data_IF_348147726747
#
_entry.id   IF_348147726747
#
_cell.length_a   1.000
_cell.length_b   1.000
_cell.length_c   1.000
_cell.angle_alpha   90.00
_cell.angle_beta   90.00
_cell.angle_gamma   90.00
#
_symmetry.space_group_name_H-M   'P 1'
#
loop_
_entity.id
_entity.type
_entity.pdbx_description
1 polymer ?
#
# COMPACT_ATOMS: atom_id res chain seq x y z
N UNK A 1 24.71 -14.82 -20.84
CA UNK A 1 24.21 -15.55 -19.78
C UNK A 1 22.96 -16.17 -20.64
N UNK A 2 22.98 -17.66 -19.90
CA UNK A 2 22.08 -18.68 -20.85
C UNK A 2 20.77 -18.46 -20.10
N UNK A 3 19.66 -18.88 -20.98
CA UNK A 3 18.05 -18.74 -20.24
C UNK A 3 18.08 -19.53 -19.38
N UNK A 4 18.58 -20.30 -19.14
CA UNK A 4 18.59 -21.30 -17.89
C UNK A 4 19.11 -21.41 -16.65
N UNK A 5 20.28 -20.01 -16.61
CA UNK A 5 20.87 -19.34 -15.67
C UNK A 5 19.94 -18.43 -15.15
N UNK A 6 19.42 -17.84 -16.14
CA UNK A 6 18.40 -16.27 -15.80
C UNK A 6 17.24 -17.03 -14.79
N UNK A 7 16.47 -18.28 -15.39
CA UNK A 7 15.17 -19.27 -14.56
C UNK A 7 15.91 -19.69 -13.37
N UNK A 8 17.08 -20.27 -13.26
CA UNK A 8 17.43 -20.71 -12.23
C UNK A 8 17.65 -19.58 -10.96
N UNK A 9 18.83 -18.48 -11.42
CA UNK A 9 18.54 -17.08 -10.63
C UNK A 9 17.53 -16.93 -9.88
N UNK A 10 16.44 -16.49 -11.17
CA UNK A 10 14.90 -16.15 -10.35
C UNK A 10 14.53 -16.85 -10.02
N UNK A 11 14.25 -18.41 -9.84
CA UNK A 11 13.35 -19.04 -8.87
C UNK A 11 14.39 -19.25 -7.77
N UNK A 12 15.54 -19.33 -7.50
CA UNK A 12 16.46 -19.00 -6.28
C UNK A 12 16.19 -17.81 -5.36
N UNK A 13 15.71 -16.63 -6.33
CA UNK A 13 15.45 -15.12 -5.84
C UNK A 13 13.92 -15.35 -5.11
N UNK A 14 13.43 -16.01 -5.86
CA UNK A 14 12.28 -16.24 -5.30
C UNK A 14 11.90 -16.99 -4.15
N UNK A 15 12.40 -18.05 -4.06
CA UNK A 15 12.26 -18.91 -3.03
C UNK A 15 13.17 -18.54 -1.97
N UNK A 16 14.41 -17.42 -1.97
CA UNK A 16 15.22 -16.87 -0.99
C UNK A 16 14.29 -15.71 -0.19
N UNK A 17 13.38 -14.66 -1.07
CA UNK A 17 11.67 -13.62 -1.03
C UNK A 17 10.87 -14.57 -0.13
N UNK A 18 10.86 -16.12 -0.36
CA UNK A 18 9.83 -16.71 0.38
C UNK A 18 10.71 -17.47 1.84
N UNK A 19 11.69 -17.71 1.63
CA UNK A 19 12.31 -18.01 2.45
C UNK A 19 12.63 -17.40 3.60
N UNK A 20 11.59 -17.16 4.36
CA UNK A 20 10.97 -16.03 5.61
C UNK A 20 11.64 -17.13 7.04
N UNK A 21 12.52 -16.82 8.16
CA UNK A 21 12.85 -17.30 8.91
C UNK A 21 11.77 -17.00 10.25
N UNK A 22 10.45 -16.60 9.84
CA UNK A 22 9.08 -16.42 10.54
C UNK A 22 8.55 -17.21 10.23
N UNK A 23 8.09 -18.44 11.42
CA UNK A 23 7.02 -19.24 12.21
C UNK A 23 5.95 -18.03 12.19
N UNK A 24 4.33 -18.98 12.43
CA UNK A 24 3.29 -19.07 12.49
C UNK A 24 2.94 -18.12 13.90
N UNK A 25 3.62 -18.72 14.85
CA UNK A 25 3.49 -18.27 16.02
C UNK A 25 4.18 -16.93 15.92
N UNK A 26 5.17 -16.51 15.50
CA UNK A 26 6.02 -15.05 14.95
C UNK A 26 5.11 -13.83 14.49
N UNK A 27 3.94 -14.03 13.35
CA UNK A 27 3.02 -13.30 12.95
C UNK A 27 2.10 -13.59 14.09
N UNK A 28 1.43 -14.59 14.90
CA UNK A 28 0.51 -14.17 15.76
C UNK A 28 0.85 -13.84 16.98
N UNK A 29 1.64 -12.92 17.13
CA UNK A 29 2.33 -12.05 18.14
C UNK A 29 1.24 -11.00 18.17
N UNK A 30 0.27 -11.29 19.28
CA UNK A 30 -0.70 -9.60 19.03
C UNK A 30 -0.12 -9.23 20.63
N UNK A 31 1.01 -9.28 21.46
CA UNK A 31 1.44 -8.47 22.30
C UNK A 31 1.65 -6.91 22.29
N UNK A 32 2.59 -6.63 23.53
CA UNK A 32 3.28 -5.34 23.70
C UNK A 32 4.45 -4.86 22.28
N UNK A 33 4.33 -4.15 21.77
CA UNK A 33 5.59 -3.96 20.56
C UNK A 33 6.88 -3.61 21.32
N UNK A 34 7.79 -3.90 21.16
CA UNK A 34 9.07 -3.23 21.72
C UNK A 34 9.07 -1.77 21.48
N UNK A 35 10.02 -1.04 22.11
CA UNK A 35 9.91 0.80 21.87
C UNK A 35 10.45 1.03 20.54
N UNK A 36 11.63 0.52 20.56
CA UNK A 36 12.33 1.14 19.27
C UNK A 36 11.86 0.39 17.86
N UNK A 37 11.22 -0.89 17.80
CA UNK A 37 10.08 -1.01 16.89
C UNK A 37 8.89 -0.51 16.82
N UNK A 38 8.36 -0.16 17.76
CA UNK A 38 7.24 0.62 17.52
C UNK A 38 7.35 2.04 17.14
N UNK A 39 8.75 2.73 17.57
CA UNK A 39 8.69 4.15 16.63
C UNK A 39 9.18 4.12 15.09
N UNK A 40 9.64 3.31 14.64
CA UNK A 40 9.28 2.83 13.41
C UNK A 40 8.48 2.12 12.83
N UNK A 41 7.55 1.53 13.19
CA UNK A 41 6.39 1.34 12.77
C UNK A 41 5.42 2.45 12.45
N UNK A 42 5.25 3.34 13.38
CA UNK A 42 5.02 4.72 13.89
C UNK A 42 5.12 5.66 12.60
N UNK A 43 6.24 5.61 12.28
CA UNK A 43 7.19 6.11 11.38
C UNK A 43 6.42 6.01 10.23
N UNK A 44 6.28 4.50 9.67
CA UNK A 44 6.11 3.95 8.26
C UNK A 44 4.99 4.66 8.13
N UNK A 45 3.99 4.10 9.17
CA UNK A 45 2.13 4.46 9.19
C UNK A 45 1.98 5.89 8.41
N UNK A 46 2.55 6.76 9.12
CA UNK A 46 2.36 8.41 8.96
C UNK A 46 3.40 8.64 7.66
N UNK A 47 4.14 8.14 7.37
CA UNK A 47 5.24 7.96 6.27
C UNK A 47 4.28 7.66 4.87
N UNK A 48 3.28 6.70 5.55
CA UNK A 48 2.65 5.70 4.39
C UNK A 48 1.21 6.13 3.99
N UNK A 49 0.94 6.83 4.90
CA UNK A 49 -0.78 7.67 4.86
C UNK A 49 -0.33 9.27 4.21
N UNK A 50 0.74 9.86 4.74
CA UNK A 50 1.36 10.96 3.70
C UNK A 50 1.37 10.83 2.07
N UNK A 51 2.09 9.80 2.05
CA UNK A 51 2.68 9.47 0.19
C UNK A 51 0.96 8.85 -0.24
N UNK A 52 0.45 8.54 0.29
CA UNK A 52 -0.77 7.79 -0.23
C UNK A 52 -2.19 9.30 -0.46
N UNK A 53 -2.01 10.43 0.79
CA UNK A 53 -2.44 11.88 0.65
C UNK A 53 -1.88 12.35 -1.12
N UNK A 54 -0.66 12.16 -1.07
CA UNK A 54 -0.08 12.82 -1.81
C UNK A 54 0.06 12.41 -3.35
N UNK A 55 -0.40 11.25 -3.15
CA UNK A 55 -0.60 9.98 -4.37
C UNK A 55 -2.40 10.43 -4.78
N UNK A 56 -2.79 10.59 -4.21
CA UNK A 56 -4.34 10.69 -4.40
C UNK A 56 -4.75 12.13 -4.49
N UNK A 57 -3.54 13.52 -4.30
CA UNK A 57 -3.46 14.63 -4.26
C UNK A 57 -3.05 14.75 -5.96
N UNK A 58 -2.27 14.06 -6.66
CA UNK A 58 -1.57 13.97 -7.77
C UNK A 58 -2.51 13.41 -8.79
N UNK A 59 -3.15 12.23 -8.32
CA UNK A 59 -4.35 11.19 -9.22
C UNK A 59 -5.59 12.46 -9.58
N UNK A 60 -6.22 13.07 -8.35
CA UNK A 60 -6.77 14.55 -8.94
C UNK A 60 -6.47 15.52 -9.91
N UNK A 61 -5.41 15.78 -9.09
CA UNK A 61 -4.54 16.83 -9.81
C UNK A 61 -4.60 16.80 -11.54
N UNK A 62 -4.83 15.49 -11.83
CA UNK A 62 -4.49 15.09 -12.84
C UNK A 62 -5.65 15.50 -14.13
N UNK A 63 -7.31 15.32 -13.38
CA UNK A 63 -8.59 15.76 -14.03
C UNK A 63 -8.27 17.09 -14.21
N UNK A 64 -8.03 17.87 -13.66
CA UNK A 64 -7.59 19.26 -14.16
C UNK A 64 -6.58 19.99 -14.85
N UNK A 65 -5.54 18.91 -15.13
CA UNK A 65 -4.43 19.18 -16.43
C UNK A 65 -4.45 18.30 -17.65
N UNK A 66 -4.96 18.45 -18.43
CA UNK A 66 -5.14 17.58 -19.56
C UNK A 66 -3.78 17.09 -20.46
N UNK A 67 -2.72 18.10 -20.56
CA UNK A 67 -1.44 17.65 -21.30
C UNK A 67 -0.62 17.61 -20.07
N UNK A 68 -0.41 17.05 -19.37
CA UNK A 68 0.74 16.83 -17.90
C UNK A 68 0.61 15.26 -18.45
N UNK A 69 0.20 14.23 -19.09
CA UNK A 69 0.20 12.69 -19.41
C UNK A 69 1.37 12.52 -18.92
N UNK A 70 2.35 12.79 -20.71
CA UNK A 70 3.41 11.97 -20.39
C UNK A 70 4.52 12.30 -19.78
N UNK A 71 4.10 13.84 -19.09
CA UNK A 71 5.63 13.73 -17.97
C UNK A 71 5.47 13.78 -16.67
N UNK A 72 4.15 13.03 -16.44
CA UNK A 72 4.15 12.53 -15.24
C UNK A 72 4.85 11.27 -15.28
N UNK A 73 4.86 10.44 -15.90
CA UNK A 73 5.25 9.20 -15.62
C UNK A 73 7.43 9.38 -15.89
N UNK A 74 7.60 10.17 -16.89
CA UNK A 74 9.15 10.44 -17.16
C UNK A 74 9.24 10.95 -15.32
N UNK A 75 8.27 11.78 -14.97
CA UNK A 75 9.15 12.17 -13.73
C UNK A 75 9.11 11.69 -12.69
N UNK A 76 7.80 10.41 -12.54
CA UNK A 76 7.75 9.40 -11.76
C UNK A 76 8.83 8.39 -11.41
N UNK A 77 9.11 7.78 -13.02
CA UNK A 77 10.47 6.99 -12.91
C UNK A 77 11.76 7.67 -12.76
N UNK A 78 11.93 8.81 -12.82
CA UNK A 78 12.93 9.85 -12.63
C UNK A 78 12.80 9.68 -10.87
N UNK A 79 11.92 9.99 -10.21
CA UNK A 79 12.01 9.91 -8.98
C UNK A 79 11.97 8.71 -8.09
N UNK A 80 11.62 7.52 -8.53
CA UNK A 80 11.96 6.44 -8.56
C UNK A 80 13.03 6.04 -8.33
N UNK A 81 14.32 6.10 -9.66
CA UNK A 81 15.21 5.97 -10.41
C UNK A 81 16.24 6.71 -8.71
N UNK A 82 15.88 8.10 -8.79
CA UNK A 82 16.40 8.62 -7.70
C UNK A 82 16.16 7.97 -6.64
N UNK A 83 15.51 7.73 -5.95
CA UNK A 83 14.50 6.87 -4.36
C UNK A 83 15.92 5.72 -4.95
N UNK A 84 16.06 5.28 -5.63
CA UNK A 84 16.44 3.79 -5.65
C UNK A 84 18.33 3.56 -5.88
N UNK A 85 18.81 4.80 -6.63
CA UNK A 85 20.16 5.13 -6.28
C UNK A 85 20.56 5.72 -4.98
N UNK A 86 19.60 6.79 -4.51
CA UNK A 86 20.09 7.01 -3.62
C UNK A 86 20.25 6.01 -2.54
N UNK A 87 21.60 5.70 -2.16
CA UNK A 87 22.20 4.50 -1.04
C UNK A 87 21.13 5.52 -0.01
N UNK A 88 21.49 4.52 0.92
CA UNK A 88 20.98 4.88 2.54
C UNK A 88 21.86 5.99 3.09
N UNK A 89 22.92 5.81 2.98
CA UNK A 89 24.29 6.34 3.80
C UNK A 89 24.42 7.81 2.92
N UNK A 90 23.78 8.17 2.18
CA UNK A 90 24.50 9.51 1.20
C UNK A 90 23.63 10.79 1.66
N UNK A 91 22.04 10.56 1.73
CA UNK A 91 21.45 11.22 2.33
C UNK A 91 20.61 11.47 3.42
N UNK A 92 20.29 12.73 3.91
CA UNK A 92 19.27 12.80 5.42
C UNK A 92 18.07 12.21 4.95
N UNK A 93 17.54 11.60 5.77
CA UNK A 93 16.31 11.35 5.94
C UNK A 93 14.82 12.07 5.46
N UNK A 94 14.86 13.23 5.74
CA UNK A 94 13.90 14.49 5.06
C UNK A 94 14.04 14.46 3.80
N UNK A 95 15.04 14.09 2.60
CA UNK A 95 15.39 14.39 1.29
C UNK A 95 14.37 13.12 0.65
N UNK A 96 15.36 11.83 1.33
CA UNK A 96 14.53 10.67 0.97
C UNK A 96 12.48 10.24 1.21
N UNK A 97 11.96 10.99 2.48
CA UNK A 97 10.95 11.27 2.54
C UNK A 97 9.97 12.23 1.16
N UNK A 98 10.73 13.39 1.07
CA UNK A 98 10.38 14.49 -0.04
C UNK A 98 10.02 13.53 -1.30
N UNK A 99 11.40 12.65 -1.39
CA UNK A 99 11.42 12.33 -2.85
C UNK A 99 10.52 11.11 -2.96
N UNK A 100 10.13 10.31 -1.79
CA UNK A 100 8.69 9.61 -1.87
C UNK A 100 7.36 10.34 -2.08
N UNK A 101 7.43 11.26 -1.54
CA UNK A 101 5.89 12.04 -1.23
C UNK A 101 5.97 13.01 -2.94
N UNK A 102 7.07 12.93 -3.59
CA UNK A 102 7.12 13.53 -5.20
C UNK A 102 7.05 12.12 -5.91
N UNK A 103 7.65 10.88 -5.67
CA UNK A 103 7.45 9.94 -6.57
C UNK A 103 5.24 9.16 -6.62
N UNK A 104 5.07 9.84 -4.89
CA UNK A 104 3.80 9.31 -5.14
C UNK A 104 2.85 9.96 -5.77
N UNK A 105 3.12 11.45 -5.77
CA UNK A 105 2.62 11.95 -6.14
C UNK A 105 2.26 12.71 -7.65
N UNK A 106 3.62 12.05 -8.63
CA UNK A 106 3.66 11.81 -9.55
C UNK A 106 3.33 10.51 -10.37
N UNK A 107 3.76 9.41 -9.87
CA UNK A 107 2.33 8.08 -9.23
C UNK A 107 0.94 8.29 -9.76
N UNK A 108 0.34 9.12 -8.44
CA UNK A 108 -0.85 9.26 -8.56
C UNK A 108 -1.37 10.10 -9.95
N UNK A 109 -0.90 10.91 -10.28
CA UNK A 109 -0.99 11.32 -11.50
C UNK A 109 -1.30 10.73 -12.69
N UNK A 110 -0.15 9.97 -13.05
CA UNK A 110 -0.18 8.85 -13.90
C UNK A 110 -1.29 8.09 -13.98
N UNK A 111 -1.21 7.56 -12.87
CA UNK A 111 -2.64 6.67 -12.75
C UNK A 111 -4.24 7.44 -12.91
N UNK A 112 -4.65 8.44 -12.56
CA UNK A 112 -5.46 9.75 -13.41
C UNK A 112 -5.41 9.35 -14.38
N UNK A 113 -4.32 9.33 -15.48
CA UNK A 113 -4.59 10.03 -16.61
C UNK A 113 -5.10 8.31 -17.43
N UNK A 114 -4.08 7.53 -16.99
CA UNK A 114 -4.63 5.77 -17.37
C UNK A 114 -5.87 5.78 -16.93
N UNK A 115 -6.55 5.79 -16.19
CA UNK A 115 -8.28 5.39 -15.66
C UNK A 115 -8.84 6.50 -15.97
N UNK A 116 -8.51 7.65 -16.26
CA UNK A 116 -9.32 8.36 -16.75
C UNK A 116 -9.96 7.96 -19.04
N UNK A 117 -8.38 7.98 -19.31
CA UNK A 117 -8.41 7.80 -20.88
C UNK A 117 -8.27 6.48 -21.27
N UNK A 118 -7.70 5.61 -20.72
CA UNK A 118 -7.45 4.11 -21.28
C UNK A 118 -8.54 2.96 -20.65
N UNK A 119 -9.50 3.26 -19.37
CA UNK A 119 -9.87 1.92 -18.81
C UNK A 119 -10.85 2.68 -18.78
N UNK A 120 -11.32 4.16 -18.79
CA UNK A 120 -13.02 4.14 -18.66
C UNK A 120 -13.34 4.02 -17.04
N UNK A 121 -12.27 3.89 -16.44
CA UNK A 121 -12.87 3.30 -15.11
C UNK A 121 -14.04 4.39 -13.78
N UNK A 122 -15.36 3.99 -13.87
CA UNK A 122 -15.71 4.82 -12.56
C UNK A 122 -15.12 5.86 -12.11
N UNK A 123 -15.20 7.16 -11.80
CA UNK A 123 -13.97 7.78 -10.96
C UNK A 123 -14.93 7.43 -9.63
N UNK A 124 -15.80 7.28 -9.53
CA UNK A 124 -16.46 6.82 -7.62
C UNK A 124 -16.32 5.66 -7.12
N UNK A 125 -15.34 4.91 -7.92
CA UNK A 125 -14.95 3.43 -7.45
C UNK A 125 -13.92 3.75 -7.05
N UNK A 126 -12.94 4.11 -7.84
CA UNK A 126 -11.34 4.81 -7.57
C UNK A 126 -11.50 5.70 -6.28
N UNK A 127 -12.14 7.21 -6.28
CA UNK A 127 -12.30 8.30 -5.15
C UNK A 127 -12.77 6.76 -3.83
N UNK A 128 -13.76 5.94 -3.60
CA UNK A 128 -13.97 5.56 -2.71
C UNK A 128 -12.47 4.27 -2.31
N UNK A 129 -12.24 3.64 -3.30
CA UNK A 129 -10.63 2.79 -2.65
C UNK A 129 -9.92 3.34 -2.35
N UNK A 130 -9.63 4.61 -2.56
CA UNK A 130 -8.59 5.38 -2.30
C UNK A 130 -8.90 6.13 -0.58
N UNK A 131 -9.83 6.98 -0.57
CA UNK A 131 -10.46 6.91 0.83
C UNK A 131 -10.53 6.64 1.53
N UNK A 132 -11.06 5.22 1.50
CA UNK A 132 -11.29 4.02 2.21
C UNK A 132 -9.55 3.11 2.60
N UNK A 133 -8.56 3.09 1.55
CA UNK A 133 -7.08 3.14 1.98
C UNK A 133 -6.89 3.71 2.69
N UNK A 134 -7.10 5.12 2.66
CA UNK A 134 -6.41 6.42 3.39
C UNK A 134 -7.47 6.06 5.08
N UNK A 135 -8.21 6.18 5.00
CA UNK A 135 -8.66 6.02 6.25
C UNK A 135 -8.46 4.95 7.30
N UNK A 136 -8.19 3.26 6.30
CA UNK A 136 -7.40 2.35 7.12
C UNK A 136 -6.13 2.60 7.42
N UNK A 137 -5.58 2.76 6.47
CA UNK A 137 -3.92 3.27 6.81
C UNK A 137 -4.21 4.63 8.21
N UNK A 138 -4.96 5.65 8.11
CA UNK A 138 -5.10 6.52 9.30
C UNK A 138 -5.50 5.94 10.65
N UNK A 139 -6.36 4.78 10.73
CA UNK A 139 -6.68 4.30 12.04
C UNK A 139 -5.79 3.31 12.26
N UNK A 140 -4.63 2.71 11.87
CA UNK A 140 -3.89 2.15 12.07
C UNK A 140 -2.59 3.23 12.42
N UNK A 141 -2.37 4.37 11.82
CA UNK A 141 -1.57 5.86 12.67
C UNK A 141 -2.13 5.73 14.19
N UNK A 142 -3.36 5.59 13.97
CA UNK A 142 -4.21 6.64 15.04
C UNK A 142 -4.31 5.81 16.37
N UNK A 143 -4.31 4.28 15.74
CA UNK A 143 -4.46 3.41 17.10
C UNK A 143 -2.85 3.22 17.41
N UNK A 144 -1.81 3.29 16.71
CA UNK A 144 -0.24 3.27 16.95
C UNK A 144 -0.12 4.94 18.43
N UNK A 145 -1.10 5.90 18.20
CA UNK A 145 -0.95 6.91 18.72
C UNK A 145 -1.09 6.50 20.30
N UNK A 146 -2.26 5.49 20.12
CA UNK A 146 -3.10 5.31 21.36
C UNK A 146 -2.57 3.95 22.02
N UNK A 147 -2.27 2.80 21.49
CA UNK A 147 -1.68 1.76 22.44
C UNK A 147 -0.10 1.24 21.26
N UNK A 148 0.41 0.40 21.98
CA UNK A 148 1.46 -0.32 21.78
C UNK A 148 1.17 -1.71 21.86
N UNK A 149 0.00 -2.16 21.95
CA UNK A 149 -0.27 -3.53 21.85
C UNK A 149 -0.79 -3.73 20.40
N UNK A 150 -0.15 -4.59 19.67
CA UNK A 150 -0.50 -5.11 18.19
C UNK A 150 -1.78 -5.17 18.21
N UNK A 151 -2.74 -5.99 19.08
CA UNK A 151 -3.69 -6.44 19.02
C UNK A 151 -4.64 -5.20 18.80
N UNK A 152 -4.99 -4.15 19.46
CA UNK A 152 -5.62 -2.70 19.43
C UNK A 152 -5.29 -2.45 18.52
N UNK A 153 -4.08 -2.17 18.34
CA UNK A 153 -4.06 -1.60 16.67
C UNK A 153 -4.33 -2.33 15.37
N UNK A 154 -4.27 -3.34 15.36
CA UNK A 154 -4.58 -4.11 14.57
C UNK A 154 -6.29 -4.79 14.21
N UNK A 155 -6.64 -4.95 15.49
CA UNK A 155 -8.57 -5.24 15.60
C UNK A 155 -9.23 -3.81 14.87
N UNK A 156 -8.84 -2.79 14.75
CA UNK A 156 -9.18 -1.52 14.41
C UNK A 156 -9.54 -1.46 12.89
N UNK A 157 -8.20 -1.25 12.69
CA UNK A 157 -8.40 -1.78 11.07
C UNK A 157 -8.90 -3.06 10.38
N UNK A 158 -8.60 -4.31 10.91
CA UNK A 158 -9.97 -5.51 10.57
C UNK A 158 -10.93 -4.90 10.70
N UNK A 159 -11.81 -4.58 11.77
CA UNK A 159 -12.88 -4.30 11.89
C UNK A 159 -13.44 -2.95 10.76
N UNK A 160 -12.45 -1.76 10.71
CA UNK A 160 -13.03 -1.03 9.79
C UNK A 160 -12.95 -1.95 8.46
N UNK A 161 -12.23 -2.54 7.88
CA UNK A 161 -12.01 -3.90 6.53
C UNK A 161 -13.47 -3.88 6.35
N UNK A 162 -13.44 -5.35 7.70
CA UNK A 162 -14.91 -5.85 7.49
C UNK A 162 -16.12 -4.86 7.50
N UNK A 163 -16.36 -3.95 7.89
CA UNK A 163 -17.08 -3.01 8.02
C UNK A 163 -17.82 -2.37 6.85
N UNK A 164 -16.74 -2.11 5.76
CA UNK A 164 -16.18 -1.89 4.62
C UNK A 164 -17.17 -2.83 3.94
N UNK A 165 -16.44 -3.91 3.65
CA UNK A 165 -17.05 -5.24 3.06
C UNK A 165 -18.89 -5.69 2.94
N UNK A 166 -18.65 -5.70 4.28
CA UNK A 166 -20.28 -6.20 5.20
C UNK A 166 -21.54 -4.72 4.96
N UNK A 167 -20.81 -3.50 4.31
CA UNK A 167 -21.51 -2.58 3.95
C UNK A 167 -21.85 -2.98 2.67
N UNK A 168 -20.81 -3.23 2.13
CA UNK A 168 -20.95 -3.15 0.27
C UNK A 168 -21.89 -4.52 -0.12
N UNK A 169 -21.52 -5.39 1.05
CA UNK A 169 -22.63 -6.64 0.24
C UNK A 169 -24.19 -6.32 0.96
N UNK A 170 -24.52 -5.58 1.98
CA UNK A 170 -25.66 -4.96 2.60
C UNK A 170 -26.56 -4.37 0.89
N UNK A 171 -25.72 -3.23 1.05
CA UNK A 171 -25.84 -2.39 -0.30
C UNK A 171 -26.70 -2.85 -1.55
N UNK A 172 -25.68 -4.56 -1.76
CA UNK A 172 -25.77 -5.14 -3.24
C UNK A 172 -27.03 -6.07 -2.65
N UNK A 173 -27.10 -6.34 -1.66
CA UNK A 173 -28.26 -7.51 -1.22
C UNK A 173 -29.83 -6.74 -0.95
N UNK A 174 -29.76 -5.33 -0.83
CA UNK A 174 -30.96 -4.13 -0.82
C UNK A 174 -31.58 -3.77 -2.06
N UNK A 175 -30.93 -4.19 -2.80
CA UNK A 175 -30.80 -3.95 -4.19
C UNK A 175 -30.78 -2.40 -4.56
N UNK A 176 -30.49 -1.78 -3.52
CA UNK A 176 -30.00 -0.62 -3.66
C UNK A 176 -28.76 0.54 -4.68
N UNK A 177 -28.48 -0.79 -5.70
CA UNK A 177 -27.47 -0.22 -7.20
C UNK A 177 -28.04 -1.21 -7.80
N UNK A 178 -28.10 -0.33 -8.81
CA UNK A 178 -27.95 -1.63 -9.96
C UNK A 178 -26.65 -2.97 -9.97
N UNK A 179 -27.30 -4.03 -10.52
CA UNK A 179 -26.12 -5.01 -10.91
C UNK A 179 -24.83 -4.93 -11.06
N UNK A 180 -24.74 -4.27 -11.99
CA UNK A 180 -23.16 -3.74 -12.28
C UNK A 180 -22.29 -3.04 -11.90
N UNK A 181 -23.05 -2.10 -11.08
CA UNK A 181 -22.66 -0.94 -10.03
C UNK A 181 -22.19 -1.98 -8.84
N UNK A 182 -23.20 -2.79 -8.32
CA UNK A 182 -22.81 -3.67 -7.80
C UNK A 182 -21.83 -4.53 -7.35
N UNK A 183 -21.63 -5.46 -8.80
CA UNK A 183 -20.74 -6.01 -8.40
C UNK A 183 -19.37 -4.93 -8.36
N UNK A 184 -18.97 -4.42 -9.21
CA UNK A 184 -17.85 -3.36 -9.36
C UNK A 184 -17.48 -2.73 -7.88
N UNK A 185 -18.75 -2.55 -6.84
CA UNK A 185 -18.16 -2.11 -5.49
C UNK A 185 -17.83 -3.43 -4.72
N UNK A 186 -18.34 -4.44 -4.70
CA UNK A 186 -17.60 -5.46 -4.06
C UNK A 186 -16.33 -5.89 -4.46
N UNK A 187 -15.94 -5.98 -5.60
CA UNK A 187 -14.73 -6.17 -6.05
C UNK A 187 -13.79 -5.04 -5.24
N UNK A 188 -14.17 -3.99 -5.25
CA UNK A 188 -13.14 -2.66 -4.97
C UNK A 188 -12.96 -3.13 -3.33
N UNK A 189 -13.95 -3.29 -2.67
CA UNK A 189 -14.31 -3.47 -1.43
C UNK A 189 -13.62 -4.83 -1.32
N UNK A 190 -13.63 -5.71 -1.81
CA UNK A 190 -12.88 -7.12 -1.51
C UNK A 190 -11.29 -6.54 -1.82
N UNK A 191 -11.12 -6.10 -2.97
CA UNK A 191 -9.63 -5.69 -3.09
C UNK A 191 -8.85 -4.80 -1.89
N UNK A 192 -9.96 -3.90 -1.67
CA UNK A 192 -9.08 -2.92 0.34
C UNK A 192 -9.15 -3.45 0.89
N UNK A 193 -10.17 -4.63 1.38
CA UNK A 193 -10.01 -5.25 2.00
C UNK A 193 -8.77 -6.24 2.49
N UNK A 194 -8.16 -6.94 1.12
CA UNK A 194 -7.35 -7.70 1.32
C UNK A 194 -5.66 -6.86 1.16
N UNK A 195 -5.87 -5.41 0.98
CA UNK A 195 -4.73 -4.62 1.06
C UNK A 195 -4.82 -4.07 2.92
N UNK A 196 -5.67 -3.97 3.19
CA UNK A 196 -5.83 -3.67 4.66
C UNK A 196 -5.67 -4.86 5.74
N UNK A 197 -5.64 -5.92 5.12
CA UNK A 197 -5.24 -7.25 5.39
C UNK A 197 -3.51 -7.53 5.70
N UNK A 198 -3.25 -6.93 4.31
CA UNK A 198 -1.75 -7.50 3.86
C UNK A 198 -0.97 -6.12 5.04
N UNK A 199 -1.31 -5.50 5.04
CA UNK A 199 -0.65 -4.05 5.88
C UNK A 199 -0.80 -5.32 7.00
N UNK A 200 -1.32 -5.49 7.56
CA UNK A 200 -1.73 -5.74 9.14
C UNK A 200 -0.55 -7.21 9.04
N UNK A 201 -0.66 -7.98 8.37
CA UNK A 201 0.08 -9.39 8.19
C UNK A 201 2.41 -8.29 7.83
N UNK A 202 1.94 -7.48 7.08
CA UNK A 202 3.34 -7.05 6.71
C UNK A 202 3.55 -6.12 8.30
N UNK A 203 2.71 -5.51 8.39
CA UNK A 203 3.23 -4.49 10.28
C UNK A 203 4.33 -6.05 11.11
N UNK A 204 3.36 -7.00 11.42
CA UNK A 204 3.88 -7.79 11.90
C UNK A 204 5.51 -8.35 11.52
N UNK A 205 5.23 -8.63 9.79
CA UNK A 205 7.02 -8.96 9.35
C UNK A 205 7.78 -7.79 9.97
N UNK A 206 7.39 -6.80 9.67
CA UNK A 206 8.22 -5.60 9.81
C UNK A 206 9.10 -5.82 11.47
N UNK A 207 7.87 -5.83 12.32
CA UNK A 207 8.24 -6.18 13.54
C UNK A 207 8.96 -7.09 14.00
N UNK A 208 8.95 -8.03 13.66
CA UNK A 208 9.82 -9.55 13.36
C UNK A 208 11.32 -8.71 12.91
N UNK A 209 11.28 -8.55 11.46
CA UNK A 209 12.69 -7.94 11.38
C UNK A 209 13.67 -6.87 11.91
N UNK A 210 11.97 -6.42 12.69
CA UNK A 210 13.23 -5.30 13.79
C UNK A 210 13.74 -5.80 15.19
N UNK A 211 13.40 -6.81 14.98
CA UNK A 211 14.81 -7.77 15.88
C UNK A 211 15.97 -8.03 15.36
N UNK A 212 16.17 -7.88 14.53
CA UNK A 212 17.35 -7.81 13.26
C UNK A 212 18.19 -6.82 13.42
N UNK A 213 17.16 -5.25 13.37
CA UNK A 213 17.93 -3.96 13.27
C UNK A 213 17.05 -3.31 12.61
N UNK A 214 17.31 -1.50 12.67
CA UNK A 214 16.58 -0.54 12.78
C UNK A 214 15.40 -0.61 11.66
N UNK A 215 13.97 -0.50 11.63
CA UNK A 215 12.98 -0.28 10.91
C UNK A 215 13.68 1.11 10.31
N UNK A 216 13.98 0.45 8.39
CA UNK A 216 14.28 1.79 7.43
C UNK A 216 12.65 2.01 7.03
N UNK A 217 12.18 2.99 7.15
CA UNK A 217 10.26 3.60 7.43
C UNK A 217 10.46 4.20 5.87
N UNK A 218 11.62 4.32 5.16
CA UNK A 218 11.07 4.92 3.81
C UNK A 218 11.25 3.55 2.61
N UNK A 219 12.17 2.65 3.13
CA UNK A 219 12.13 1.92 1.93
C UNK A 219 10.81 0.60 2.16
N UNK A 220 10.30 0.95 3.87
CA UNK A 220 9.27 -0.14 4.07
C UNK A 220 7.72 0.36 3.39
N UNK A 221 7.70 1.68 3.73
CA UNK A 221 6.59 2.40 2.90
C UNK A 221 6.54 1.92 1.78
N UNK A 222 7.91 2.46 0.73
CA UNK A 222 8.18 2.60 -1.08
C UNK A 222 7.56 0.58 -0.89
N UNK A 223 8.20 0.05 -0.44
CA UNK A 223 7.36 -1.44 -0.61
C UNK A 223 6.14 -1.88 -0.50
N UNK A 224 5.53 -1.39 0.66
CA UNK A 224 4.09 -1.12 0.53
C UNK A 224 3.15 -0.26 -0.13
N UNK A 225 3.67 0.60 -0.89
CA UNK A 225 3.24 1.57 -1.92
C UNK A 225 3.14 0.68 -3.14
N UNK A 226 3.99 -0.12 -3.45
CA UNK A 226 4.18 -0.82 -4.46
C UNK A 226 3.68 -2.20 -5.28
N UNK A 227 3.18 -2.72 -3.59
CA UNK A 227 3.08 -4.00 -3.35
C UNK A 227 0.92 -3.95 -3.92
N UNK A 228 0.89 -3.15 -3.20
CA UNK A 228 -0.56 -2.34 -3.68
C UNK A 228 -1.84 -3.03 -5.53
N UNK A 229 -0.63 -2.63 -6.65
CA UNK A 229 -0.89 -3.18 -7.69
C UNK A 229 -0.37 -4.37 -8.14
N UNK A 230 0.40 -5.20 -7.13
CA UNK A 230 0.50 -6.56 -7.18
C UNK A 230 -0.65 -7.31 -6.37
N UNK A 231 -0.98 -6.81 -5.66
CA UNK A 231 -2.26 -7.55 -4.77
C UNK A 231 -3.44 -7.44 -5.69
N UNK A 232 -3.61 -6.43 -6.40
CA UNK A 232 -4.44 -5.96 -7.34
C UNK A 232 -5.00 -6.75 -8.51
N UNK A 233 -3.18 -7.12 -8.91
CA UNK A 233 -3.44 -8.27 -10.71
C UNK A 233 -3.37 -9.25 -9.79
N UNK A 234 -3.09 -9.81 -8.64
CA UNK A 234 -3.37 -11.08 -8.10
C UNK A 234 -4.47 -11.09 -7.83
N UNK A 235 -5.32 -10.43 -7.26
CA UNK A 235 -6.79 -10.83 -6.99
C UNK A 235 -7.79 -11.10 -8.42
N UNK A 236 -7.53 -9.87 -9.15
CA UNK A 236 -8.04 -9.94 -10.72
C UNK A 236 -7.71 -10.77 -11.52
N UNK A 237 -6.95 -11.99 -11.41
CA UNK A 237 -6.18 -13.18 -11.81
C UNK A 237 -6.64 -14.68 -11.26
N UNK A 238 -7.69 -14.34 -10.37
CA UNK A 238 -8.16 -15.61 -9.26
C UNK A 238 -10.00 -15.79 -10.03
N UNK A 239 -10.30 -14.80 -10.85
CA UNK A 239 -11.61 -14.34 -11.68
C UNK A 239 -11.20 -15.02 -13.43
#
# INVERSE_FOLDING_TARGET
MKLLDMKLWATNAVRAYFNRNWTREDLMNFGEIPEIAYRGLKRVYLTLLCAMLSFTFGYYLHLFWEEVGPFTVLSSVASLLGLYFTLPMAMRVNQRVSLLMITAFFFGASIGFYTKYLFVVHQNLVFSFLAGSIMGIGILWFGSLLSRERREIYMACLVHSYALMYSSFMLNALEALDSHTAHWVLEVTTVQALFLGYLVVYSQEMLYDAGFGEINFVDRTLTVFFHLPAIVVHAARLY
#
